data_IF_176570503439
#
_entry.id   IF_176570503439
#
_cell.length_a   1.000
_cell.length_b   1.000
_cell.length_c   1.000
_cell.angle_alpha   90.00
_cell.angle_beta   90.00
_cell.angle_gamma   90.00
#
_symmetry.space_group_name_H-M   'P 1'
#
loop_
_entity.id
_entity.type
_entity.pdbx_description
1 polymer ?
#
# COMPACT_ATOMS: atom_id res chain seq x y z
N UNK A 1 -13.00 8.90 -30.15
CA UNK A 1 -11.51 8.39 -29.72
C UNK A 1 -10.79 7.53 -30.67
N UNK A 2 -9.43 7.95 -30.77
CA UNK A 2 -8.92 7.05 -32.06
C UNK A 2 -8.53 5.81 -31.97
N UNK A 3 -8.23 5.25 -32.70
CA UNK A 3 -7.34 3.37 -33.10
C UNK A 3 -6.24 3.94 -31.97
N UNK A 4 -5.43 4.72 -32.66
CA UNK A 4 -3.85 4.76 -32.22
C UNK A 4 -4.23 5.34 -30.52
N UNK A 5 -4.88 5.57 -29.77
CA UNK A 5 -5.90 6.14 -28.48
C UNK A 5 -5.95 4.77 -27.62
N UNK A 6 -6.48 4.16 -28.15
CA UNK A 6 -6.95 2.44 -27.19
C UNK A 6 -5.60 1.84 -27.85
N UNK A 7 -4.55 1.94 -28.34
CA UNK A 7 -3.64 1.05 -28.85
C UNK A 7 -2.55 1.45 -27.56
N UNK A 8 -2.33 2.25 -27.45
CA UNK A 8 -1.67 2.94 -26.46
C UNK A 8 -1.91 2.32 -25.16
N UNK A 9 -2.91 3.15 -24.94
CA UNK A 9 -3.51 2.93 -23.36
C UNK A 9 -4.03 0.76 -23.21
N UNK A 10 -3.99 0.32 -24.05
CA UNK A 10 -4.26 -1.25 -24.14
C UNK A 10 -2.70 -1.34 -23.89
N UNK A 11 -1.75 -1.03 -24.44
CA UNK A 11 -0.09 -1.68 -24.13
C UNK A 11 0.47 -0.75 -22.58
N UNK A 12 -0.26 0.12 -22.65
CA UNK A 12 0.11 0.33 -21.32
C UNK A 12 -0.41 -0.22 -19.81
N UNK A 13 -2.05 -0.11 -20.22
CA UNK A 13 -2.60 -1.06 -19.06
C UNK A 13 -2.45 -2.95 -19.14
N UNK A 14 -1.95 -3.19 -20.05
CA UNK A 14 -0.95 -4.58 -19.80
C UNK A 14 -0.26 -4.38 -19.24
N UNK A 15 0.38 -3.80 -19.26
CA UNK A 15 1.75 -3.76 -18.84
C UNK A 15 1.62 -3.21 -17.02
N UNK A 16 0.53 -2.58 -17.29
CA UNK A 16 0.63 -2.09 -15.13
C UNK A 16 -0.36 -3.30 -14.81
N UNK A 17 -1.40 -4.07 -15.28
CA UNK A 17 -2.16 -4.62 -14.17
C UNK A 17 -1.36 -6.01 -14.44
N UNK A 18 -0.55 -6.68 -15.81
CA UNK A 18 -0.05 -8.09 -15.05
C UNK A 18 1.20 -7.46 -14.14
N UNK A 19 2.11 -6.65 -14.52
CA UNK A 19 2.90 -6.09 -13.01
C UNK A 19 2.56 -5.65 -12.11
N UNK A 20 1.16 -5.08 -11.78
CA UNK A 20 0.29 -5.18 -10.48
C UNK A 20 0.27 -6.88 -9.79
N UNK A 21 -0.49 -7.30 -10.80
CA UNK A 21 -0.42 -9.34 -9.97
C UNK A 21 1.12 -9.60 -9.58
N UNK A 22 1.90 -9.58 -10.54
CA UNK A 22 3.46 -10.05 -10.41
C UNK A 22 4.00 -9.41 -8.82
N UNK A 23 3.90 -8.24 -8.51
CA UNK A 23 3.78 -7.29 -7.59
C UNK A 23 2.64 -8.12 -5.93
N UNK A 24 2.13 -8.09 -6.71
CA UNK A 24 1.01 -8.58 -5.13
C UNK A 24 1.49 -10.15 -5.14
N UNK A 25 1.72 -10.73 -6.02
CA UNK A 25 2.48 -11.86 -5.87
C UNK A 25 3.67 -12.29 -4.88
N UNK A 26 4.78 -11.47 -5.53
CA UNK A 26 5.79 -11.08 -4.97
C UNK A 26 5.67 -10.53 -3.48
N UNK A 27 4.56 -9.89 -3.47
CA UNK A 27 3.99 -9.51 -1.72
C UNK A 27 3.58 -10.42 -1.13
N UNK A 28 2.91 -11.13 -1.62
CA UNK A 28 2.44 -12.52 -0.66
C UNK A 28 3.86 -13.96 -0.56
N UNK A 29 4.33 -13.86 -1.60
CA UNK A 29 5.60 -14.95 -1.12
C UNK A 29 6.51 -14.49 0.21
N UNK A 30 6.84 -13.06 -0.49
CA UNK A 30 7.73 -12.66 0.68
C UNK A 30 7.08 -12.43 2.28
N UNK A 31 5.92 -12.11 2.63
CA UNK A 31 5.25 -12.05 3.35
C UNK A 31 5.40 -13.52 4.20
N UNK A 32 4.86 -14.68 3.68
CA UNK A 32 4.83 -16.29 4.38
C UNK A 32 6.67 -16.16 4.43
N UNK A 33 6.94 -16.07 3.73
CA UNK A 33 8.52 -16.44 3.94
C UNK A 33 9.44 -16.04 5.18
N UNK A 34 8.92 -14.29 5.29
CA UNK A 34 9.22 -13.77 6.48
C UNK A 34 8.52 -13.94 7.56
N UNK A 35 6.83 -14.59 7.66
CA UNK A 35 6.07 -14.54 8.97
C UNK A 35 5.69 -16.29 9.03
N UNK A 36 6.52 -17.15 8.07
CA UNK A 36 5.67 -18.56 8.28
C UNK A 36 4.67 -18.72 7.23
N UNK A 37 4.28 -19.81 6.63
CA UNK A 37 2.95 -20.25 5.97
C UNK A 37 2.34 -21.21 7.03
N UNK A 38 1.80 -20.57 8.02
CA UNK A 38 0.77 -20.68 8.57
C UNK A 38 -0.68 -20.81 8.48
N UNK A 39 -1.58 -21.00 8.82
CA UNK A 39 -3.15 -20.99 8.37
C UNK A 39 -4.09 -19.50 8.98
N UNK A 40 -3.01 -18.85 9.93
CA UNK A 40 -3.38 -17.31 10.14
C UNK A 40 -3.03 -16.36 9.27
N UNK A 41 -1.62 -16.89 8.59
CA UNK A 41 -1.09 -15.79 7.61
C UNK A 41 -1.35 -15.77 6.55
N UNK A 42 -2.09 -17.46 5.87
CA UNK A 42 -2.51 -17.59 4.81
C UNK A 42 -4.12 -16.96 5.00
N UNK A 43 -5.08 -17.05 5.63
CA UNK A 43 -5.83 -16.28 5.78
C UNK A 43 -5.76 -14.74 5.84
N UNK A 44 -4.78 -14.18 6.19
CA UNK A 44 -4.79 -12.89 6.29
C UNK A 44 -4.23 -12.38 4.35
N UNK A 45 -3.51 -12.97 3.73
CA UNK A 45 -3.63 -12.66 2.61
C UNK A 45 -4.62 -13.14 1.67
N UNK A 46 -5.90 -13.51 2.04
CA UNK A 46 -7.38 -13.57 1.33
C UNK A 46 -7.73 -12.22 1.51
N UNK A 47 -7.32 -11.29 2.26
CA UNK A 47 -8.20 -10.28 2.54
C UNK A 47 -7.02 -9.27 2.19
N UNK A 48 -5.90 -9.03 1.91
CA UNK A 48 -5.11 -8.05 1.75
C UNK A 48 -4.07 -8.47 0.67
N UNK A 49 -4.10 -7.42 0.15
CA UNK A 49 -3.36 -7.38 -1.78
C UNK A 49 -2.38 -6.39 -2.00
N UNK A 50 -1.25 -6.12 -2.56
CA UNK A 50 -0.50 -5.39 -2.88
C UNK A 50 -1.23 -4.65 -4.40
N UNK A 51 -2.08 -3.64 -4.68
CA UNK A 51 -2.90 -2.97 -5.40
C UNK A 51 -2.61 -1.22 -5.77
N UNK A 52 -3.62 -1.10 -6.76
CA UNK A 52 -3.57 0.00 -7.25
C UNK A 52 -4.83 1.13 -6.10
N UNK A 53 -4.91 2.20 -5.67
CA UNK A 53 -5.83 3.03 -5.19
C UNK A 53 -5.64 4.38 -6.09
N UNK A 54 -7.03 4.60 -5.87
CA UNK A 54 -7.50 6.14 -6.97
C UNK A 54 -7.87 7.30 -5.61
N UNK A 55 -7.45 8.07 -5.42
CA UNK A 55 -7.83 9.15 -4.74
C UNK A 55 -8.89 9.74 -5.56
N UNK A 56 -10.74 9.75 -4.57
CA UNK A 56 -11.80 10.11 -5.40
C UNK A 56 -11.50 11.86 -5.72
N UNK A 57 -11.28 12.23 -4.50
CA UNK A 57 -10.47 13.79 -5.15
C UNK A 57 -9.64 14.43 -5.51
N UNK A 58 -8.97 13.87 -6.10
CA UNK A 58 -7.79 13.74 -7.36
C UNK A 58 -7.60 12.74 -7.79
N UNK A 59 -7.14 13.05 -9.22
CA UNK A 59 -7.03 12.26 -10.55
C UNK A 59 -5.86 11.20 -9.92
N UNK A 60 -5.42 10.81 -8.77
CA UNK A 60 -3.72 10.55 -8.34
C UNK A 60 -4.17 9.01 -8.42
N UNK A 61 -3.25 8.40 -8.87
CA UNK A 61 -3.35 6.86 -8.55
C UNK A 61 -2.35 6.49 -8.04
N UNK A 62 -2.06 5.94 -6.55
CA UNK A 62 -1.50 5.79 -5.83
C UNK A 62 -0.98 3.73 -5.73
N UNK A 63 0.15 3.68 -5.72
CA UNK A 63 0.25 1.88 -5.41
C UNK A 63 0.34 1.74 -3.90
N UNK A 64 0.28 0.69 -3.34
CA UNK A 64 0.62 0.40 -1.79
C UNK A 64 -0.15 -1.21 -1.31
N UNK A 65 0.43 -1.96 -0.30
CA UNK A 65 -0.59 -2.49 0.77
C UNK A 65 -2.11 -2.16 0.93
N UNK A 66 -2.85 -2.70 0.74
CA UNK A 66 -4.01 -2.30 0.80
C UNK A 66 -5.52 -3.68 1.23
N UNK A 67 -6.49 -2.82 1.77
CA UNK A 67 -7.51 -3.84 1.92
C UNK A 67 -7.84 -4.62 0.45
N UNK A 68 -8.04 -5.94 -0.07
CA UNK A 68 -8.58 -6.42 -0.79
C UNK A 68 -10.31 -6.12 -1.63
N UNK A 69 -10.00 -5.46 -2.62
CA UNK A 69 -10.84 -4.87 -3.48
C UNK A 69 -11.91 -3.16 -2.62
N UNK A 70 -11.04 -2.83 -1.47
CA UNK A 70 -11.86 -1.65 -0.95
C UNK A 70 -10.73 -0.49 -0.95
N UNK A 71 -11.44 0.81 -1.48
CA UNK A 71 -9.92 2.02 -1.64
C UNK A 71 -9.21 2.28 -0.56
N UNK A 72 -8.70 1.22 0.49
CA UNK A 72 -7.97 1.58 1.86
C UNK A 72 -7.11 1.17 1.75
N UNK A 73 -5.78 2.02 2.07
CA UNK A 73 -4.48 1.68 2.46
C UNK A 73 -4.47 0.88 3.82
N UNK A 74 -3.46 0.26 4.16
CA UNK A 74 -2.72 -0.62 5.73
C UNK A 74 -2.29 0.67 6.27
N UNK A 75 -1.60 1.67 5.20
CA UNK A 75 -1.24 2.96 6.20
C UNK A 75 -1.82 4.26 6.48
N UNK A 76 -2.89 4.16 5.95
CA UNK A 76 -4.28 4.94 6.42
C UNK A 76 -5.00 4.21 7.68
N UNK A 77 -5.29 3.10 7.93
CA UNK A 77 -5.36 2.08 8.99
C UNK A 77 -4.47 2.52 9.86
N UNK A 78 -3.12 2.38 9.67
CA UNK A 78 -2.53 2.42 11.18
C UNK A 78 -2.24 4.45 11.20
N UNK A 79 -2.41 5.11 10.55
CA UNK A 79 -2.08 6.36 10.49
C UNK A 79 -4.19 6.82 11.69
N UNK A 80 -5.10 6.31 11.70
CA UNK A 80 -6.06 6.26 12.33
C UNK A 80 -5.71 5.40 13.30
N UNK A 81 -5.40 4.27 13.62
CA UNK A 81 -4.49 4.09 14.99
C UNK A 81 -3.83 4.60 15.38
N UNK A 82 -2.75 5.65 14.99
CA UNK A 82 -1.73 6.14 15.74
C UNK A 82 -2.48 7.57 16.64
N UNK A 83 -3.20 7.81 15.70
CA UNK A 83 -4.20 9.33 16.00
C UNK A 83 -5.38 8.76 17.54
N UNK A 84 -5.42 7.45 17.99
CA UNK A 84 -5.91 7.05 18.98
C UNK A 84 -4.85 7.67 20.24
N UNK A 85 -5.84 8.91 20.94
CA UNK A 85 -5.28 9.84 21.95
C UNK A 85 -4.96 8.40 23.40
N UNK A 86 -5.38 7.69 23.53
CA UNK A 86 -5.29 6.56 24.22
C UNK A 86 -5.03 5.70 24.35
N UNK A 87 -4.70 4.62 25.41
CA UNK A 87 -4.22 3.20 24.93
C UNK A 87 -5.38 2.02 24.53
N UNK A 88 -5.72 1.53 23.72
CA UNK A 88 -7.02 0.97 23.91
C UNK A 88 -7.18 0.19 24.98
N UNK A 89 -8.67 -0.20 25.12
CA UNK A 89 -8.98 -0.67 26.77
C UNK A 89 -8.20 -2.32 26.56
N UNK A 90 -8.57 -2.83 24.95
CA UNK A 90 -8.39 -4.10 24.89
C UNK A 90 -6.87 -4.05 25.18
N UNK A 91 -5.76 -3.30 24.68
CA UNK A 91 -4.43 -3.27 24.38
C UNK A 91 -4.09 -3.42 26.09
N UNK A 92 -4.41 -2.17 26.67
CA UNK A 92 -4.36 -2.24 28.02
C UNK A 92 -4.57 -3.69 29.25
N UNK A 93 -5.43 -4.45 28.73
CA UNK A 93 -5.89 -5.72 29.19
C UNK A 93 -4.46 -6.93 29.18
N UNK A 94 -3.68 -6.49 28.12
CA UNK A 94 -2.77 -7.20 27.62
C UNK A 94 -1.50 -6.90 27.98
N UNK A 95 -1.17 -5.30 28.27
CA UNK A 95 -0.37 -4.75 28.86
C UNK A 95 -0.46 -3.34 29.65
N UNK A 96 -0.87 -3.82 30.79
CA UNK A 96 -1.44 -2.49 31.73
C UNK A 96 -0.28 -1.75 31.75
N UNK A 97 0.79 -2.11 32.02
CA UNK A 97 2.04 -0.82 32.46
C UNK A 97 2.11 -0.17 30.99
N UNK A 98 1.89 -0.09 29.45
CA UNK A 98 1.85 1.06 28.81
C UNK A 98 1.42 2.22 28.59
N UNK A 99 2.54 2.97 28.80
CA UNK A 99 2.02 4.40 28.77
C UNK A 99 1.53 4.50 27.40
N UNK A 100 0.51 5.98 27.29
CA UNK A 100 0.20 6.74 26.54
C UNK A 100 1.34 6.78 25.78
N UNK A 101 2.39 7.40 25.71
CA UNK A 101 3.55 7.82 25.43
C UNK A 101 4.00 7.15 24.90
N UNK A 102 4.69 5.99 25.14
CA UNK A 102 5.18 4.62 24.50
C UNK A 102 4.30 4.07 23.47
N UNK A 103 2.56 4.01 23.83
CA UNK A 103 1.71 3.36 23.07
C UNK A 103 1.79 4.64 21.10
N UNK A 104 1.78 5.82 21.57
CA UNK A 104 1.98 6.74 20.76
C UNK A 104 3.24 6.62 20.00
N UNK A 105 4.76 6.61 20.62
CA UNK A 105 5.88 6.08 19.59
C UNK A 105 5.41 4.83 19.19
N UNK A 106 4.91 3.56 19.52
CA UNK A 106 4.80 2.24 18.57
C UNK A 106 4.06 2.57 17.53
N UNK A 107 2.91 2.70 17.64
CA UNK A 107 2.26 3.25 16.75
C UNK A 107 2.86 4.05 15.49
N UNK A 108 3.39 4.94 15.95
CA UNK A 108 4.00 5.72 14.88
C UNK A 108 5.30 5.10 13.79
N UNK A 109 5.93 4.24 14.90
CA UNK A 109 6.91 3.73 14.12
C UNK A 109 6.17 2.42 13.07
N UNK A 110 5.35 1.96 13.40
CA UNK A 110 4.37 0.99 12.79
C UNK A 110 4.24 1.78 11.62
N UNK A 111 3.35 3.16 11.77
CA UNK A 111 2.70 3.80 10.71
C UNK A 111 3.98 4.49 10.01
N UNK A 112 5.06 4.45 9.97
CA UNK A 112 6.31 5.15 9.13
C UNK A 112 6.70 3.79 8.50
N UNK A 113 6.98 2.36 8.72
CA UNK A 113 7.20 1.16 8.35
C UNK A 113 6.03 1.12 7.03
N UNK A 114 4.79 1.41 7.27
CA UNK A 114 3.69 1.32 6.14
C UNK A 114 3.77 2.50 5.67
N UNK A 115 4.28 3.63 5.65
CA UNK A 115 4.38 5.02 4.60
C UNK A 115 4.74 4.97 3.55
N UNK A 116 5.69 3.78 3.07
CA UNK A 116 5.56 3.64 0.91
C UNK A 116 4.78 3.75 0.90
N UNK A 117 4.20 4.44 0.08
CA UNK A 117 3.17 4.68 -1.49
C UNK A 117 4.06 5.33 -2.27
N UNK A 118 4.02 4.70 -3.46
CA UNK A 118 4.82 4.61 -4.63
C UNK A 118 3.44 5.79 -5.20
N UNK A 119 3.76 6.91 -5.71
CA UNK A 119 3.24 7.97 -6.68
C UNK A 119 3.61 7.06 -8.22
N UNK A 120 2.86 6.94 -8.98
CA UNK A 120 2.70 6.91 -10.27
C UNK A 120 2.96 8.08 -11.65
N UNK A 121 2.09 9.56 -10.66
CA UNK A 121 2.64 10.60 -11.60
C UNK A 121 4.03 11.50 -11.38
N UNK A 122 4.45 10.74 -10.19
CA UNK A 122 5.97 11.35 -10.02
C UNK A 122 6.85 10.38 -11.28
N UNK A 123 6.75 9.05 -11.22
CA UNK A 123 7.61 8.79 -12.37
C UNK A 123 7.64 8.53 -13.48
N UNK A 124 6.14 8.91 -14.19
CA UNK A 124 6.08 9.17 -15.14
C UNK A 124 6.87 11.09 -15.59
N UNK A 125 7.16 11.61 -14.88
CA UNK A 125 7.40 13.40 -15.02
C UNK A 125 9.02 12.98 -14.92
N UNK A 126 9.84 11.67 -14.41
CA UNK A 126 11.10 11.40 -14.17
C UNK A 126 11.50 10.99 -15.42
N UNK A 127 10.63 10.00 -16.40
CA UNK A 127 10.98 9.55 -17.69
C UNK A 127 11.19 10.40 -18.67
N UNK A 128 9.83 11.39 -18.42
CA UNK A 128 10.08 12.14 -19.35
C UNK A 128 11.45 13.15 -19.65
N UNK A 129 11.74 13.70 -18.18
CA UNK A 129 12.88 14.90 -18.22
C UNK A 129 13.90 13.53 -18.70
N UNK A 130 14.11 12.61 -18.63
CA UNK A 130 15.79 11.58 -18.55
C UNK A 130 15.33 11.47 -21.03
N UNK A 131 14.33 11.92 -21.07
CA UNK A 131 14.62 11.65 -22.62
C UNK A 131 14.72 13.15 -23.44
N UNK A 132 13.96 13.97 -22.65
CA UNK A 132 14.68 15.35 -23.39
C UNK A 132 15.83 15.79 -23.14
N UNK A 133 16.76 15.22 -21.72
CA UNK A 133 18.45 15.44 -21.90
C UNK A 133 19.41 14.88 -22.82
N UNK A 134 18.66 14.11 -23.83
CA UNK A 134 19.37 13.85 -24.88
C UNK A 134 19.23 13.60 -26.10
N UNK A 135 19.68 15.42 -26.84
CA UNK A 135 19.66 16.53 -27.76
C UNK A 135 20.75 17.09 -27.54
#
# INVERSE_FOLDING_TARGET
MSIQQNFLTTILSENSEQELQQKNQTFKQQFLAFSSETDENLECLKYIEYGKMRDETSEKITHGIKIKDKNILISDIMNAIEDLDEVPAQVKEYFPALTNTEWQATTRVITVLFLEKTDLNAINNKNEILTFKKI
#
